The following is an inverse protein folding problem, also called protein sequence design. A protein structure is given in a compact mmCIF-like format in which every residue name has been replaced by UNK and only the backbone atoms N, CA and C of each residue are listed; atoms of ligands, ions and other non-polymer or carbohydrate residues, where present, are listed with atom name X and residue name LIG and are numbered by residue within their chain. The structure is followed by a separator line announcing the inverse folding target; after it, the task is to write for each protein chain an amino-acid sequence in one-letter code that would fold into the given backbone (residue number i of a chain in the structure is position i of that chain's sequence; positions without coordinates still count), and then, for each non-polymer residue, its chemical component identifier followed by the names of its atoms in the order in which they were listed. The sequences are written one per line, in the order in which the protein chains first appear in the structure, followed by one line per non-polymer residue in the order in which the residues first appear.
data_IF_415406726788
#
_entry.id   IF_415406726788
#
_cell.length_a   1.000
_cell.length_b   1.000
_cell.length_c   1.000
_cell.angle_alpha   90.00
_cell.angle_beta   90.00
_cell.angle_gamma   90.00
#
_symmetry.space_group_name_H-M   'P 1'
#
loop_
_entity.id
_entity.type
_entity.pdbx_description
1 polymer ?
#
# COMPACT_ATOMS: atom_id res chain seq x y z
N UNK A 1 -1.82 16.05 25.32
CA UNK A 1 -0.99 14.85 24.39
C UNK A 1 -1.08 13.64 24.46
N UNK A 2 -1.99 12.99 23.59
CA UNK A 2 -1.65 11.30 24.01
C UNK A 2 -0.47 10.82 23.45
N UNK A 3 -0.13 9.46 23.47
CA UNK A 3 1.15 9.07 23.28
C UNK A 3 0.81 8.89 21.41
N UNK A 4 1.85 9.06 21.27
CA UNK A 4 1.77 8.72 19.38
C UNK A 4 2.15 7.37 19.33
N UNK A 5 0.83 6.59 18.27
CA UNK A 5 1.24 5.42 17.89
C UNK A 5 2.50 5.21 17.27
N UNK A 6 3.96 5.12 17.63
CA UNK A 6 4.76 5.04 16.84
C UNK A 6 5.24 3.89 16.52
N UNK A 7 4.38 2.73 15.83
CA UNK A 7 4.36 1.59 15.16
C UNK A 7 5.47 1.92 14.08
N UNK A 8 6.54 1.24 13.80
CA UNK A 8 7.22 1.56 12.34
C UNK A 8 6.34 1.09 11.12
N UNK A 9 6.72 1.89 10.20
CA UNK A 9 5.83 1.31 8.68
C UNK A 9 6.98 0.85 8.17
N UNK A 10 6.46 -0.68 7.49
CA UNK A 10 7.91 -1.47 6.95
C UNK A 10 7.40 -1.07 5.11
N UNK A 11 8.41 -0.66 4.30
CA UNK A 11 8.07 -0.37 3.04
C UNK A 11 9.03 -1.00 2.22
N UNK A 12 8.82 -2.35 1.46
CA UNK A 12 9.21 -3.41 0.54
C UNK A 12 10.04 -2.53 -0.36
N UNK A 13 11.01 -3.97 -1.30
CA UNK A 13 11.23 -3.40 -2.17
C UNK A 13 10.63 -2.87 -3.75
N UNK A 14 11.15 -2.06 -4.37
CA UNK A 14 10.42 -1.61 -5.99
C UNK A 14 8.87 -1.17 -5.76
N UNK A 15 8.47 -0.30 -4.74
CA UNK A 15 7.06 -0.31 -4.22
C UNK A 15 7.13 1.56 -4.64
N UNK A 16 5.97 1.81 -5.87
CA UNK A 16 5.61 3.25 -6.09
C UNK A 16 4.98 3.84 -5.32
N UNK A 17 5.05 4.53 -4.49
CA UNK A 17 3.76 5.37 -3.94
C UNK A 17 3.37 6.90 -4.40
N UNK A 18 2.32 7.04 -5.21
CA UNK A 18 1.67 7.88 -5.85
C UNK A 18 1.73 9.18 -5.00
N UNK A 19 1.54 10.51 -5.47
CA UNK A 19 1.89 11.90 -4.81
C UNK A 19 0.34 11.58 -3.80
N UNK A 20 0.80 12.27 -2.24
CA UNK A 20 -0.44 12.80 -0.98
C UNK A 20 -0.56 11.08 -0.88
N UNK A 21 -0.13 10.51 -0.24
CA UNK A 21 -0.35 9.39 0.24
C UNK A 21 -0.14 9.03 1.88
N UNK A 22 -1.06 8.95 2.57
CA UNK A 22 -0.75 8.87 4.07
C UNK A 22 -0.75 7.37 4.22
N UNK A 23 0.35 7.51 5.05
CA UNK A 23 0.25 5.53 5.87
C UNK A 23 0.14 5.52 7.23
N UNK A 24 -0.66 4.43 8.25
CA UNK A 24 -0.64 4.65 9.42
C UNK A 24 0.50 4.01 9.79
N UNK A 25 0.56 4.13 11.44
CA UNK A 25 1.13 3.45 12.05
C UNK A 25 1.38 2.09 12.23
N UNK A 26 2.55 1.44 12.15
CA UNK A 26 2.17 -0.50 12.14
C UNK A 26 2.06 -1.19 10.59
N UNK A 27 1.76 -0.14 9.84
CA UNK A 27 1.60 -0.62 8.33
C UNK A 27 2.81 -1.32 7.84
N UNK A 28 2.43 -2.58 7.27
CA UNK A 28 3.46 -3.03 6.30
C UNK A 28 3.03 -2.69 4.76
N UNK A 29 4.03 -2.10 3.52
CA UNK A 29 3.90 -2.58 2.20
C UNK A 29 4.70 -3.59 1.64
N UNK A 30 3.66 -4.61 1.27
CA UNK A 30 4.64 -5.64 0.59
C UNK A 30 5.67 -5.15 -1.25
N UNK A 31 6.39 -5.65 -1.17
CA UNK A 31 7.46 -5.42 -2.17
C UNK A 31 6.40 -5.74 -4.20
N UNK A 32 7.16 -4.87 -4.65
CA UNK A 32 6.75 -4.64 -6.12
C UNK A 32 5.10 -3.82 -6.01
N UNK A 33 4.67 -3.21 -5.27
CA UNK A 33 3.44 -2.33 -4.97
C UNK A 33 3.13 -1.38 -5.96
N UNK A 34 2.24 -0.91 -6.24
CA UNK A 34 1.47 0.60 -6.51
C UNK A 34 0.14 0.67 -5.64
N UNK A 35 0.65 2.37 -4.83
CA UNK A 35 -0.48 3.11 -3.88
C UNK A 35 -0.54 3.93 -4.66
N UNK A 36 -1.87 4.10 -5.34
CA UNK A 36 -2.46 5.28 -6.21
C UNK A 36 -2.20 6.31 -5.01
N UNK A 37 -2.23 8.13 -6.16
CA UNK A 37 -2.00 9.08 -5.21
C UNK A 37 -3.58 9.79 -4.55
N UNK A 38 -3.57 10.15 -3.83
CA UNK A 38 -4.59 10.41 -2.68
C UNK A 38 -4.79 9.65 -1.50
N UNK A 39 -4.13 8.04 -1.35
CA UNK A 39 -4.32 7.09 -0.50
C UNK A 39 -4.50 7.29 0.61
N UNK A 40 -5.12 6.67 1.48
CA UNK A 40 -5.43 6.44 3.18
C UNK A 40 -5.21 5.03 3.52
N UNK A 41 -3.74 4.67 3.22
CA UNK A 41 -3.22 3.16 3.92
C UNK A 41 -3.48 2.96 5.11
N UNK A 42 -4.49 2.12 5.32
CA UNK A 42 -4.86 1.78 7.11
C UNK A 42 -4.35 0.70 7.48
N UNK A 43 -4.06 -0.23 6.58
CA UNK A 43 -3.41 -1.68 6.82
C UNK A 43 -2.71 -1.79 5.77
N UNK A 44 -2.14 -3.37 6.12
CA UNK A 44 -1.23 -4.03 5.39
C UNK A 44 -1.13 -3.93 3.99
N UNK A 45 -0.38 -3.80 2.83
CA UNK A 45 -0.65 -4.44 1.69
C UNK A 45 0.10 -5.31 1.34
N UNK A 46 -0.29 -6.31 0.40
CA UNK A 46 0.63 -7.40 0.09
C UNK A 46 1.26 -7.14 -1.07
N UNK A 47 2.23 -8.16 -1.43
CA UNK A 47 3.42 -8.08 -2.44
C UNK A 47 2.50 -7.75 -3.89
N UNK A 48 2.81 -6.82 -4.84
CA UNK A 48 2.40 -7.14 -6.03
C UNK A 48 1.25 -6.87 -6.28
N UNK A 49 0.66 -5.85 -5.85
CA UNK A 49 -0.59 -4.98 -6.00
C UNK A 49 -0.92 -3.83 -6.56
N UNK A 50 -1.67 -3.43 -6.90
CA UNK A 50 -2.43 -1.73 -6.81
C UNK A 50 -3.30 -1.76 -5.90
N UNK A 51 -3.21 -0.69 -4.60
CA UNK A 51 -3.76 -0.73 -3.80
C UNK A 51 -4.09 0.88 -4.51
N UNK A 52 -5.06 1.53 -3.97
CA UNK A 52 -5.66 3.18 -3.79
C UNK A 52 -6.62 3.16 -3.27
N UNK A 53 -7.11 4.48 -2.62
CA UNK A 53 -8.38 4.77 -1.92
C UNK A 53 -8.47 5.59 -0.76
N UNK A 54 -8.83 6.19 -0.24
CA UNK A 54 -9.49 6.70 0.94
C UNK A 54 -10.66 5.88 1.88
N UNK A 55 -10.64 4.77 2.81
CA UNK A 55 -9.59 3.76 2.90
C UNK A 55 -8.52 3.11 1.67
N UNK A 56 -7.39 2.73 1.35
CA UNK A 56 -6.63 2.12 0.23
C UNK A 56 -7.55 0.51 0.23
N UNK A 57 -7.41 0.20 -0.81
CA UNK A 57 -8.02 -1.12 -1.05
C UNK A 57 -7.15 -1.82 -2.35
N UNK A 58 -6.77 -3.24 -2.13
CA UNK A 58 -6.59 -3.91 -3.28
C UNK A 58 -7.14 -4.15 -4.95
N UNK A 59 -6.68 -3.26 -5.48
CA UNK A 59 -7.87 -3.27 -6.91
C UNK A 59 -7.49 -4.10 -7.79
N UNK A 60 -6.13 -4.32 -8.56
CA UNK A 60 -5.63 -5.41 -9.03
C UNK A 60 -4.32 -6.16 -8.02
N UNK A 61 -3.86 -7.60 -8.78
CA UNK A 61 -2.18 -7.80 -9.04
C UNK A 61 -1.65 -7.25 -9.95
N UNK A 62 -0.64 -7.11 -9.69
CA UNK A 62 0.67 -6.86 -10.47
C UNK A 62 1.82 -7.79 -11.19
N UNK A 63 1.87 -7.94 -12.07
CA UNK A 63 2.06 -9.38 -12.36
C UNK A 63 1.90 -9.71 -13.61
N UNK A 64 2.54 -10.90 -14.27
CA UNK A 64 1.70 -12.02 -15.47
C UNK A 64 1.06 -13.08 -14.93
N UNK A 65 -0.21 -12.59 -15.09
CA UNK A 65 -1.28 -13.60 -15.64
C UNK A 65 -2.33 -13.12 -15.68
N UNK A 66 -2.84 -12.25 -16.51
CA UNK A 66 -3.97 -12.38 -17.23
C UNK A 66 -4.55 -13.49 -18.06
N UNK A 67 -4.78 -15.17 -16.71
CA UNK A 67 -5.02 -16.28 -17.40
C UNK A 67 -6.13 -15.97 -18.60
N UNK A 68 -5.83 -16.28 -19.46
CA UNK A 68 -6.97 -16.51 -20.74
C UNK A 68 -8.12 -16.48 -20.74
N UNK A 69 -8.63 -15.55 -22.16
CA UNK A 69 -9.39 -15.86 -22.31
C UNK A 69 -9.77 -15.76 -23.91
#
# INVERSE_FOLDING_TARGET
AGLESSKPIVIGDDVWIGGDVTILPGVKIGSGCVIGAKSLVTKDIPDNVLALGNPAQVVKRIGTETLLV
#
